data_IF_271891807474
#
_entry.id   IF_271891807474
#
_cell.length_a   1.000
_cell.length_b   1.000
_cell.length_c   1.000
_cell.angle_alpha   90.00
_cell.angle_beta   90.00
_cell.angle_gamma   90.00
#
_symmetry.space_group_name_H-M   'P 1'
#
loop_
_entity.id
_entity.type
_entity.pdbx_description
1 polymer ?
#
# COMPACT_ATOMS: atom_id res chain seq x y z
N UNK A 1 14.22 -1.31 -7.34
CA UNK A 1 15.25 -0.83 -7.67
C UNK A 1 14.16 0.34 -6.59
N UNK A 2 15.63 0.58 -5.51
CA UNK A 2 15.16 1.54 -4.38
C UNK A 2 14.90 3.07 -5.54
N UNK A 3 13.72 3.29 -5.05
CA UNK A 3 13.40 4.79 -5.82
C UNK A 3 14.16 5.73 -4.78
N UNK A 4 15.33 6.56 -5.61
CA UNK A 4 16.15 7.65 -5.28
C UNK A 4 15.07 8.81 -5.21
N UNK A 5 15.08 8.56 -3.79
CA UNK A 5 14.06 9.83 -3.30
C UNK A 5 15.26 11.25 -3.98
N UNK A 6 14.71 12.28 -4.02
CA UNK A 6 15.44 13.53 -4.34
C UNK A 6 15.92 13.53 -2.88
N UNK A 7 16.95 14.57 -3.10
CA UNK A 7 18.05 14.73 -1.47
C UNK A 7 17.33 15.44 -0.61
N UNK A 8 17.06 15.13 1.05
CA UNK A 8 16.32 15.97 1.43
C UNK A 8 16.55 17.71 1.34
N UNK A 9 17.76 18.12 1.43
CA UNK A 9 18.02 19.66 1.19
C UNK A 9 17.89 20.35 -0.12
N UNK A 10 17.08 19.18 -0.94
CA UNK A 10 16.81 19.69 -2.18
C UNK A 10 15.34 20.41 -2.46
N UNK A 11 15.19 21.33 -3.00
CA UNK A 11 13.88 22.24 -3.19
C UNK A 11 12.96 21.27 -3.87
N UNK A 12 13.92 20.49 -5.06
CA UNK A 12 12.66 18.93 -5.41
C UNK A 12 12.36 18.19 -4.70
N UNK A 13 12.97 18.37 -3.66
CA UNK A 13 12.43 17.65 -2.48
C UNK A 13 11.41 17.87 -1.38
N UNK A 14 11.28 19.05 -1.34
CA UNK A 14 9.92 19.37 -0.93
C UNK A 14 8.99 19.40 -1.88
N UNK A 15 8.81 19.94 -3.03
CA UNK A 15 7.71 19.81 -3.72
C UNK A 15 7.04 18.38 -4.16
N UNK A 16 8.36 17.17 -3.66
CA UNK A 16 8.22 15.91 -4.25
C UNK A 16 7.01 15.27 -2.91
N UNK A 17 7.67 15.87 -1.45
CA UNK A 17 7.52 15.22 0.18
C UNK A 17 6.04 16.23 0.48
N UNK A 18 5.49 17.05 -0.60
CA UNK A 18 4.22 17.69 -0.25
C UNK A 18 2.90 16.82 -1.18
N UNK A 19 3.50 16.54 -2.36
CA UNK A 19 2.72 15.58 -3.18
C UNK A 19 2.42 14.06 -2.32
N UNK A 20 3.35 13.67 -1.58
CA UNK A 20 3.32 12.46 -0.94
C UNK A 20 2.60 12.82 0.13
N UNK A 21 2.91 14.17 1.12
CA UNK A 21 1.85 13.98 2.08
C UNK A 21 0.36 14.23 1.89
N UNK A 22 -0.03 14.80 0.41
CA UNK A 22 -1.34 14.14 0.02
C UNK A 22 -1.81 13.14 -0.33
N UNK A 23 -1.32 12.20 -0.21
CA UNK A 23 -1.34 10.66 -0.32
C UNK A 23 -2.03 10.68 -1.62
N UNK A 24 -1.45 10.92 -2.74
CA UNK A 24 -1.26 10.98 -4.09
C UNK A 24 -1.32 9.71 -4.64
N UNK A 25 -0.66 9.03 -3.86
CA UNK A 25 -0.11 7.69 -4.25
C UNK A 25 -1.25 6.57 -4.76
N UNK A 26 -1.45 5.88 -5.77
CA UNK A 26 -2.61 5.39 -5.74
C UNK A 26 -3.04 4.22 -5.26
N UNK A 27 -2.25 3.26 -4.19
CA UNK A 27 -2.39 2.64 -3.15
C UNK A 27 -2.76 3.23 -1.73
N UNK A 28 -2.32 4.62 -1.32
CA UNK A 28 -2.56 5.24 -0.52
C UNK A 28 -4.15 5.96 -0.64
N UNK A 29 -4.47 6.03 -2.13
CA UNK A 29 -5.95 6.49 -2.53
C UNK A 29 -6.75 5.11 -2.34
N UNK A 30 -6.48 4.70 -2.52
CA UNK A 30 -7.15 3.30 -2.66
C UNK A 30 -7.72 2.57 -1.34
N UNK A 31 -6.80 2.95 -0.42
CA UNK A 31 -6.84 2.41 0.99
C UNK A 31 -7.79 3.43 2.13
N UNK A 32 -7.55 4.52 1.52
CA UNK A 32 -8.55 6.08 2.00
C UNK A 32 -10.38 5.61 1.23
N UNK A 33 -9.81 5.27 0.42
CA UNK A 33 -11.52 5.15 -0.41
C UNK A 33 -12.09 3.68 -0.17
N UNK A 34 -11.19 2.89 0.56
CA UNK A 34 -11.62 1.79 1.50
C UNK A 34 -12.20 1.71 2.62
N UNK A 35 -11.67 2.63 3.79
CA UNK A 35 -11.90 3.04 4.85
C UNK A 35 -12.81 4.11 5.05
N UNK A 36 -13.01 5.08 4.38
CA UNK A 36 -13.87 6.18 4.53
C UNK A 36 -15.50 5.70 4.40
N UNK A 37 -16.15 4.39 4.24
CA UNK A 37 -17.09 4.58 3.92
C UNK A 37 -17.58 4.02 5.00
N UNK A 38 -16.55 2.92 6.10
CA UNK A 38 -16.91 2.10 6.90
C UNK A 38 -16.18 3.25 8.56
N UNK A 39 -14.86 3.82 8.47
CA UNK A 39 -14.71 4.54 9.52
C UNK A 39 -14.00 5.76 9.30
N UNK A 40 -13.51 6.82 10.57
CA UNK A 40 -12.92 7.04 10.31
C UNK A 40 -11.48 7.41 11.19
N UNK A 41 -10.51 8.16 11.13
CA UNK A 41 -9.45 7.95 12.03
C UNK A 41 -9.77 8.70 13.97
N UNK A 42 -10.53 9.67 13.70
CA UNK A 42 -11.11 10.43 14.70
C UNK A 42 -11.07 9.22 16.20
N UNK A 43 -10.15 9.44 16.94
CA UNK A 43 -9.84 8.44 18.36
C UNK A 43 -9.39 7.48 17.87
N UNK A 44 -9.22 7.03 16.50
CA UNK A 44 -8.01 5.62 16.23
C UNK A 44 -6.58 5.18 16.83
N UNK A 45 -6.52 4.63 17.34
CA UNK A 45 -5.28 3.55 17.39
C UNK A 45 -5.16 3.29 15.94
N UNK A 46 -3.76 3.61 15.07
CA UNK A 46 -3.35 3.26 13.92
C UNK A 46 -2.19 3.04 13.52
N UNK A 47 -2.07 1.73 12.93
CA UNK A 47 -0.43 1.39 12.97
C UNK A 47 -0.16 0.93 11.66
N UNK A 48 0.43 1.64 10.68
CA UNK A 48 0.62 1.91 9.94
C UNK A 48 2.53 0.59 9.24
N UNK A 49 2.17 -0.01 8.90
CA UNK A 49 3.39 -1.64 9.09
C UNK A 49 4.16 -1.36 7.78
N UNK A 50 5.35 -1.22 7.58
CA UNK A 50 5.89 -0.59 6.34
C UNK A 50 6.24 1.10 6.10
N UNK A 51 5.81 1.61 7.09
CA UNK A 51 5.65 3.05 7.12
C UNK A 51 6.54 4.05 5.88
N UNK A 52 7.77 3.51 6.14
CA UNK A 52 8.86 4.22 5.40
C UNK A 52 9.10 5.52 6.14
N UNK A 53 8.52 6.79 4.99
CA UNK A 53 8.75 8.18 5.47
C UNK A 53 7.84 8.64 6.26
N UNK A 54 6.75 7.76 6.52
CA UNK A 54 5.48 7.98 7.56
C UNK A 54 4.54 9.18 7.08
N UNK A 55 4.34 8.90 6.00
CA UNK A 55 3.47 10.08 5.26
C UNK A 55 2.09 9.67 5.81
N UNK A 56 1.50 8.13 5.93
CA UNK A 56 0.60 7.91 6.10
C UNK A 56 0.08 8.15 7.38
N UNK A 57 0.86 7.72 8.42
CA UNK A 57 1.24 8.33 9.88
C UNK A 57 0.60 9.60 9.71
N UNK A 58 1.27 10.61 9.11
CA UNK A 58 1.23 11.83 9.34
C UNK A 58 -0.14 12.35 8.75
N UNK A 59 -0.92 11.42 7.80
CA UNK A 59 -2.13 12.27 7.54
C UNK A 59 -3.08 11.95 8.60
N UNK A 60 -2.93 10.40 9.66
CA UNK A 60 -3.82 9.90 10.36
C UNK A 60 -4.26 10.73 11.20
N UNK A 61 -2.78 11.28 11.82
CA UNK A 61 -2.80 11.85 13.04
C UNK A 61 -3.02 13.09 12.46
N UNK A 62 -2.94 14.37 11.35
CA UNK A 62 -3.92 15.40 11.25
C UNK A 62 -5.47 15.04 11.21
N UNK A 63 -5.85 13.95 11.07
CA UNK A 63 -7.52 13.80 10.78
C UNK A 63 -8.04 13.03 12.25
N UNK A 64 -6.86 13.00 13.35
CA UNK A 64 -7.29 13.13 14.63
C UNK A 64 -7.05 12.00 15.45
N UNK A 65 -6.11 10.59 14.89
CA UNK A 65 -5.93 9.76 14.87
C UNK A 65 -4.85 9.54 15.49
N UNK A 66 -4.35 8.49 16.67
CA UNK A 66 -3.31 8.11 17.15
C UNK A 66 -2.17 7.23 16.44
N UNK A 67 -1.65 7.79 15.65
CA UNK A 67 -0.40 6.80 14.31
C UNK A 67 0.78 5.95 14.74
N UNK A 68 0.92 5.23 14.96
CA UNK A 68 2.39 4.49 15.18
C UNK A 68 2.80 3.89 13.73
N UNK A 69 3.85 4.57 12.96
CA UNK A 69 5.29 3.85 11.54
C UNK A 69 5.71 2.90 12.27
N UNK A 70 5.61 1.73 11.37
CA UNK A 70 6.84 0.24 11.83
C UNK A 70 7.44 0.27 11.01
N UNK A 71 8.48 0.02 10.53
CA UNK A 71 9.59 0.19 9.65
C UNK A 71 10.53 -1.24 9.68
N UNK A 72 11.28 -1.85 9.11
CA UNK A 72 12.39 -2.56 9.16
C UNK A 72 13.78 -1.83 9.17
N UNK A 73 13.41 -0.75 8.40
CA UNK A 73 14.49 0.10 8.36
C UNK A 73 14.89 1.23 8.82
N UNK A 74 16.15 1.34 10.37
CA UNK A 74 16.05 2.30 11.39
C UNK A 74 16.37 3.47 10.18
N UNK A 75 16.79 3.67 8.90
CA UNK A 75 17.41 4.90 8.16
C UNK A 75 15.80 5.44 7.84
N UNK A 76 14.89 4.87 7.60
CA UNK A 76 13.64 5.19 7.35
C UNK A 76 12.74 5.83 8.52
N UNK A 77 12.70 5.83 9.68
CA UNK A 77 12.46 5.51 10.54
C UNK A 77 12.90 6.89 11.57
N UNK A 78 14.12 7.20 11.16
CA UNK A 78 14.46 8.42 11.18
C UNK A 78 14.62 9.54 10.69
N UNK A 79 14.42 9.33 8.82
CA UNK A 79 13.99 10.29 8.03
C UNK A 79 12.32 10.98 8.11
N UNK A 80 11.60 9.71 9.13
CA UNK A 80 10.05 9.73 9.02
C UNK A 80 10.03 11.11 10.38
N UNK A 81 10.81 10.65 11.48
CA UNK A 81 10.79 11.41 12.58
C UNK A 81 11.52 12.92 12.88
N UNK A 82 11.97 12.94 11.73
CA UNK A 82 12.69 14.35 10.93
C UNK A 82 11.68 15.17 10.31
N UNK A 83 11.13 14.06 9.39
CA UNK A 83 9.84 14.73 8.20
C UNK A 83 8.75 15.94 9.62
N UNK A 84 8.39 14.35 10.20
CA UNK A 84 7.06 14.78 10.96
C UNK A 84 7.36 16.44 11.76
N UNK A 85 9.05 16.76 12.04
CA UNK A 85 9.12 17.49 13.11
C UNK A 85 9.22 18.92 11.89
N UNK A 86 10.18 18.79 10.92
CA UNK A 86 10.08 19.79 9.55
C UNK A 86 8.78 20.46 9.08
N UNK A 87 7.55 19.51 9.07
CA UNK A 87 6.24 19.87 8.66
C UNK A 87 5.24 20.10 9.68
N UNK A 88 5.67 20.03 11.03
CA UNK A 88 5.03 20.96 12.42
C UNK A 88 3.87 19.63 12.42
N UNK A 89 4.09 18.62 12.32
CA UNK A 89 2.49 17.80 12.14
C UNK A 89 1.72 17.74 13.58
N UNK A 90 1.01 18.50 13.17
CA UNK A 90 0.03 18.44 14.97
C UNK A 90 -0.69 16.63 14.79
N UNK A 91 -0.89 16.59 16.12
CA UNK A 91 -1.49 15.09 16.71
C UNK A 91 -0.06 13.72 16.91
N UNK A 92 -1.03 12.81 16.95
CA UNK A 92 -0.26 11.69 17.87
C UNK A 92 0.38 11.00 16.93
N UNK A 93 1.58 10.86 16.35
CA UNK A 93 2.28 10.41 15.86
C UNK A 93 3.74 9.66 16.26
N UNK A 94 3.69 8.16 16.37
CA UNK A 94 4.95 7.79 17.14
C UNK A 94 5.64 6.83 15.83
N UNK A 95 6.97 6.45 15.41
CA UNK A 95 7.78 5.33 15.11
C UNK A 95 8.98 4.76 15.76
N UNK A 96 8.11 3.65 15.44
CA UNK A 96 8.64 2.39 15.45
C UNK A 96 9.89 1.56 14.71
N UNK A 97 11.33 1.05 15.50
CA UNK A 97 11.93 -0.10 14.06
C UNK A 97 11.64 -1.33 14.88
N UNK A 98 11.20 -2.02 13.66
CA UNK A 98 11.18 -3.57 13.94
C UNK A 98 10.41 -4.39 12.71
N UNK A 99 10.58 -5.99 13.11
CA UNK A 99 10.43 -6.84 12.26
C UNK A 99 8.68 -6.83 12.24
N UNK A 100 7.74 -6.81 10.85
CA UNK A 100 6.72 -6.87 10.83
C UNK A 100 6.29 -8.30 11.23
N UNK A 101 7.37 -9.23 11.41
CA UNK A 101 6.91 -10.64 11.62
C UNK A 101 7.12 -10.74 13.27
N UNK A 102 7.22 -9.81 14.32
CA UNK A 102 7.12 -10.21 15.72
C UNK A 102 7.19 -8.59 16.06
N UNK A 103 5.63 -8.32 15.86
CA UNK A 103 5.17 -7.10 16.61
C UNK A 103 5.44 -6.32 17.83
N UNK A 104 5.99 -5.45 18.72
CA UNK A 104 5.67 -5.11 19.89
C UNK A 104 4.73 -4.69 20.44
N UNK A 105 3.35 -4.88 19.77
CA UNK A 105 2.33 -4.51 20.44
C UNK A 105 1.40 -5.91 21.26
N UNK A 106 0.27 -5.56 22.24
CA UNK A 106 -0.18 -6.08 22.49
C UNK A 106 -1.51 -7.07 21.70
N UNK A 107 -2.04 -7.93 22.26
CA UNK A 107 -2.81 -8.62 21.88
C UNK A 107 -4.32 -7.41 21.59
N UNK A 108 -5.15 -7.27 20.45
CA UNK A 108 -6.61 -6.38 20.61
C UNK A 108 -5.90 -4.82 20.85
N UNK A 109 -4.61 -4.42 20.42
CA UNK A 109 -4.25 -3.17 20.94
C UNK A 109 -4.36 -2.11 19.63
N UNK A 110 -5.28 -2.51 18.66
CA UNK A 110 -5.30 -1.61 17.17
C UNK A 110 -6.36 -1.37 16.77
N UNK A 111 -7.03 -0.39 16.55
CA UNK A 111 -8.07 -0.32 15.84
C UNK A 111 -8.18 -0.05 14.00
N UNK A 112 -6.77 0.25 13.79
CA UNK A 112 -6.73 -0.05 12.35
C UNK A 112 -5.79 -0.15 12.06
N UNK A 113 -5.25 -1.41 10.73
CA UNK A 113 -4.03 -1.85 10.81
C UNK A 113 -4.13 -1.33 9.25
N UNK A 114 -2.96 -0.89 8.51
CA UNK A 114 -2.57 -0.14 7.60
C UNK A 114 -1.18 -1.35 6.99
N UNK A 115 -1.51 -1.96 5.86
CA UNK A 115 0.33 -2.47 5.01
C UNK A 115 0.12 -2.05 3.45
N UNK A 116 1.00 -1.23 3.30
CA UNK A 116 0.68 -0.23 1.82
C UNK A 116 2.22 -1.03 1.19
N UNK A 117 2.25 -2.08 0.10
CA UNK A 117 3.18 -2.16 -0.96
C UNK A 117 4.06 -2.54 0.04
N UNK A 118 3.61 -3.96 1.14
CA UNK A 118 5.15 -4.04 2.55
C UNK A 118 5.15 -5.63 2.35
N UNK A 119 4.00 -6.25 2.06
CA UNK A 119 4.21 -7.77 2.64
C UNK A 119 5.15 -8.61 1.45
N UNK A 120 4.65 -7.91 0.58
CA UNK A 120 5.60 -8.27 -1.16
C UNK A 120 6.90 -8.39 -0.75
N UNK A 121 7.95 -7.78 0.34
CA UNK A 121 8.73 -7.32 0.23
C UNK A 121 9.40 -8.38 1.94
N UNK A 122 8.39 -8.73 2.43
CA UNK A 122 8.30 -9.93 3.98
C UNK A 122 8.66 -11.19 3.34
N UNK A 123 9.93 -11.89 3.61
CA UNK A 123 10.04 -13.16 3.69
C UNK A 123 8.74 -13.91 4.99
N UNK A 124 8.46 -15.08 4.45
CA UNK A 124 7.50 -15.88 5.45
C UNK A 124 6.21 -14.18 5.97
N UNK A 125 5.62 -13.49 5.03
CA UNK A 125 4.32 -12.43 5.12
C UNK A 125 3.34 -13.26 5.46
N UNK A 126 2.99 -14.34 5.67
CA UNK A 126 2.23 -15.20 6.09
C UNK A 126 2.29 -15.18 7.94
N UNK A 127 3.48 -15.14 8.60
CA UNK A 127 3.34 -14.84 9.75
C UNK A 127 3.61 -13.31 10.34
N UNK A 128 3.85 -12.51 9.46
CA UNK A 128 3.40 -11.09 9.41
C UNK A 128 2.08 -11.10 9.42
N UNK A 129 1.45 -11.63 8.48
CA UNK A 129 -0.31 -11.39 8.56
C UNK A 129 -1.00 -12.01 10.14
N UNK A 130 -0.53 -12.71 10.54
CA UNK A 130 -0.84 -13.72 11.69
C UNK A 130 -0.45 -12.87 12.97
N UNK A 131 0.42 -11.76 13.14
CA UNK A 131 1.03 -10.29 13.63
C UNK A 131 -0.44 -9.28 13.82
N UNK A 132 -0.85 -8.94 12.62
CA UNK A 132 -1.72 -8.15 12.00
C UNK A 132 -3.08 -8.60 12.73
N UNK A 133 -3.34 -9.74 12.76
CA UNK A 133 -4.69 -10.77 13.07
C UNK A 133 -5.05 -10.95 14.66
N UNK A 134 -3.27 -11.05 15.38
CA UNK A 134 -3.00 -11.20 16.44
C UNK A 134 -3.57 -9.56 17.33
N UNK A 135 -2.86 -8.66 16.58
CA UNK A 135 -3.14 -7.41 17.17
C UNK A 135 -4.38 -6.31 17.03
N UNK A 136 -5.18 -6.67 16.11
CA UNK A 136 -5.89 -6.05 15.55
C UNK A 136 -7.36 -6.27 16.99
N UNK A 137 -7.65 -5.21 17.01
CA UNK A 137 -9.09 -5.29 17.88
C UNK A 137 -10.12 -6.16 17.12
N UNK A 138 -11.18 -6.66 17.90
CA UNK A 138 -12.46 -7.23 17.68
C UNK A 138 -13.13 -6.57 17.22
N UNK A 139 -13.10 -5.34 17.02
CA UNK A 139 -14.20 -4.68 15.83
C UNK A 139 -13.11 -3.47 15.06
N UNK A 140 -11.82 -3.94 14.94
CA UNK A 140 -10.78 -3.19 14.34
C UNK A 140 -10.96 -3.72 12.81
N UNK A 141 -10.17 -2.94 11.83
CA UNK A 141 -9.80 -3.07 10.13
C UNK A 141 -8.40 -3.24 9.87
N UNK A 142 -8.05 -4.28 8.97
CA UNK A 142 -7.13 -4.47 8.44
C UNK A 142 -7.34 -4.11 7.08
N UNK A 143 -6.12 -3.12 6.43
CA UNK A 143 -6.52 -2.61 5.42
C UNK A 143 -5.09 -2.68 4.85
N UNK A 144 -4.88 -3.63 3.63
CA UNK A 144 -3.78 -3.81 2.61
C UNK A 144 -3.88 -3.32 1.33
N UNK A 145 -2.66 -3.30 0.62
CA UNK A 145 -2.55 -3.22 -0.87
C UNK A 145 -1.15 -3.86 -0.70
N UNK A 146 -1.43 -4.60 -2.33
CA UNK A 146 -0.04 -5.82 -2.82
C UNK A 146 -0.33 -5.28 -4.55
N UNK A 147 1.03 -5.35 -4.98
CA UNK A 147 0.99 -5.71 -6.40
C UNK A 147 0.18 -6.63 -6.88
N UNK A 148 -0.48 -6.75 -7.87
CA UNK A 148 -0.59 -7.67 -8.43
C UNK A 148 -0.22 -8.04 -9.60
N UNK A 149 0.95 -8.79 -9.24
CA UNK A 149 1.74 -9.35 -10.26
C UNK A 149 1.36 -9.74 -11.81
N UNK A 150 0.78 -10.68 -11.41
CA UNK A 150 -0.14 -11.46 -12.86
C UNK A 150 -0.55 -10.53 -13.57
N UNK A 151 -1.85 -9.56 -12.87
CA UNK A 151 -2.28 -8.46 -13.86
C UNK A 151 -1.25 -7.82 -14.57
N UNK A 152 -0.17 -7.41 -14.07
CA UNK A 152 1.02 -6.20 -14.06
C UNK A 152 1.47 -6.94 -15.75
N UNK A 153 1.74 -8.46 -15.20
CA UNK A 153 3.35 -9.09 -16.03
C UNK A 153 2.21 -9.38 -17.18
N UNK A 154 0.69 -9.69 -17.06
CA UNK A 154 0.25 -10.01 -18.57
C UNK A 154 0.02 -9.25 -19.83
N UNK A 155 -0.13 -7.79 -19.20
CA UNK A 155 -0.48 -6.66 -19.83
C UNK A 155 0.84 -5.75 -20.29
N UNK A 156 2.11 -5.84 -19.44
CA UNK A 156 3.28 -5.26 -20.03
C UNK A 156 3.71 -6.63 -20.88
N UNK A 157 4.03 -7.85 -20.53
CA UNK A 157 4.18 -9.13 -21.64
C UNK A 157 3.53 -9.03 -23.15
N UNK A 158 2.23 -8.95 -23.15
CA UNK A 158 1.87 -9.04 -24.08
C UNK A 158 2.35 -7.72 -25.18
N UNK A 159 1.93 -6.22 -24.04
CA UNK A 159 2.84 -5.01 -24.91
C UNK A 159 3.98 -5.27 -25.51
N UNK A 160 5.08 -5.87 -24.72
CA UNK A 160 6.61 -5.81 -25.54
C UNK A 160 6.70 -7.20 -26.29
N UNK A 161 5.95 -8.48 -26.25
CA UNK A 161 5.82 -9.24 -27.23
C UNK A 161 5.42 -8.35 -28.71
N UNK A 162 4.44 -7.65 -28.82
CA UNK A 162 3.40 -6.80 -30.28
C UNK A 162 4.57 -5.93 -30.32
N UNK A 163 5.36 -5.08 -29.43
CA UNK A 163 6.50 -4.31 -30.12
C UNK A 163 7.29 -4.82 -30.37
N UNK A 164 7.45 -6.14 -30.66
CA UNK A 164 8.94 -6.51 -30.73
C UNK A 164 10.12 -6.51 -29.85
N UNK A 165 9.89 -6.26 -28.71
CA UNK A 165 10.85 -5.85 -27.32
C UNK A 165 11.04 -6.94 -26.36
N UNK A 166 11.43 -8.46 -26.42
CA UNK A 166 11.61 -9.00 -26.05
C UNK A 166 12.31 -9.35 -24.41
N UNK A 167 13.13 -8.47 -24.91
CA UNK A 167 14.30 -8.10 -23.65
C UNK A 167 14.16 -7.30 -22.28
N UNK A 168 12.66 -6.30 -22.47
CA UNK A 168 12.35 -5.75 -21.71
C UNK A 168 11.63 -6.95 -20.49
N UNK A 169 10.89 -7.93 -21.14
CA UNK A 169 10.26 -8.53 -20.18
C UNK A 169 11.02 -9.30 -19.30
N UNK A 170 12.29 -9.99 -19.84
CA UNK A 170 13.58 -10.13 -18.75
C UNK A 170 13.99 -9.60 -17.70
N UNK A 171 13.39 -8.09 -17.78
CA UNK A 171 13.68 -7.14 -16.51
C UNK A 171 12.58 -7.26 -15.47
N UNK A 172 11.71 -7.53 -15.95
CA UNK A 172 9.99 -7.64 -15.20
C UNK A 172 10.21 -9.21 -14.49
N UNK A 173 10.72 -10.10 -15.15
CA UNK A 173 10.79 -11.80 -14.94
C UNK A 173 12.57 -11.39 -13.72
N UNK A 174 13.06 -10.82 -13.56
CA UNK A 174 14.08 -10.63 -12.35
C UNK A 174 13.54 -9.86 -10.91
N UNK A 175 12.38 -10.48 -10.95
CA UNK A 175 11.80 -10.01 -9.84
C UNK A 175 12.60 -11.08 -8.51
N UNK A 176 13.38 -11.18 -8.48
CA UNK A 176 14.38 -11.70 -7.08
C UNK A 176 14.04 -11.77 -5.88
N UNK A 177 13.73 -10.57 -5.15
CA UNK A 177 13.30 -10.36 -3.90
C UNK A 177 11.75 -10.33 -3.64
N UNK A 178 10.95 -9.96 -4.46
CA UNK A 178 9.46 -10.02 -3.81
C UNK A 178 8.51 -11.14 -4.32
N UNK A 179 7.96 -11.72 -3.40
CA UNK A 179 6.63 -12.22 -3.44
C UNK A 179 5.65 -12.18 -3.88
N UNK A 180 5.52 -13.13 -4.93
CA UNK A 180 4.25 -13.04 -5.87
C UNK A 180 2.88 -12.79 -5.15
N UNK A 181 1.66 -11.72 -5.07
CA UNK A 181 0.92 -11.95 -4.55
C UNK A 181 -0.13 -11.91 -6.21
N UNK A 182 -1.18 -12.20 -5.53
CA UNK A 182 -2.44 -12.52 -6.98
C UNK A 182 -3.83 -12.34 -5.92
N UNK A 183 -4.84 -11.95 -6.58
CA UNK A 183 -6.27 -11.95 -5.77
C UNK A 183 -7.04 -13.36 -4.85
N UNK A 184 -6.37 -14.35 -5.47
CA UNK A 184 -6.43 -15.73 -4.57
C UNK A 184 -5.63 -16.06 -3.44
N UNK A 185 -4.71 -15.37 -3.65
CA UNK A 185 -3.38 -15.31 -2.41
C UNK A 185 -4.05 -14.61 -1.23
N UNK A 186 -4.18 -13.47 -1.93
CA UNK A 186 -4.45 -12.48 -1.02
C UNK A 186 -5.59 -12.80 -0.48
N UNK A 187 -7.17 -13.32 -0.62
CA UNK A 187 -8.06 -14.08 0.45
C UNK A 187 -7.90 -15.37 0.89
N UNK A 188 -6.82 -16.31 0.49
CA UNK A 188 -6.78 -17.83 1.32
C UNK A 188 -5.22 -16.56 2.58
N UNK A 189 -4.71 -15.89 2.50
CA UNK A 189 -4.23 -15.16 3.45
C UNK A 189 -5.03 -14.67 4.03
N UNK A 190 -6.35 -14.04 4.33
CA UNK A 190 -6.99 -13.27 4.94
C UNK A 190 -7.92 -14.33 5.55
N UNK A 191 -8.39 -15.59 4.99
CA UNK A 191 -9.17 -16.43 5.73
C UNK A 191 -8.33 -17.84 6.37
N UNK A 192 -6.83 -17.56 6.40
CA UNK A 192 -6.20 -18.50 7.36
C UNK A 192 -6.36 -17.93 8.52
N UNK A 193 -6.52 -16.35 8.68
CA UNK A 193 -6.70 -15.73 10.52
C UNK A 193 -7.82 -15.88 10.50
N UNK A 194 -9.11 -16.53 9.95
CA UNK A 194 -10.46 -16.25 10.20
C UNK A 194 -10.83 -14.99 10.12
N UNK A 195 -10.12 -14.15 9.08
CA UNK A 195 -10.60 -12.81 9.48
C UNK A 195 -12.03 -12.60 8.01
N UNK A 196 -12.91 -11.54 8.35
CA UNK A 196 -14.05 -11.28 7.28
C UNK A 196 -13.55 -10.37 6.04
N UNK A 197 -13.58 -10.80 4.53
CA UNK A 197 -13.21 -9.59 4.02
C UNK A 197 -14.43 -8.87 3.96
N UNK A 198 -14.42 -7.75 3.76
CA UNK A 198 -15.36 -6.97 4.08
C UNK A 198 -15.63 -6.06 2.51
N UNK A 199 -14.36 -5.76 1.75
CA UNK A 199 -14.01 -5.23 0.83
C UNK A 199 -12.73 -6.15 -0.28
N UNK A 200 -12.40 -5.78 -1.47
CA UNK A 200 -11.41 -6.34 -2.20
C UNK A 200 -11.67 -5.66 -3.17
N UNK A 201 -10.78 -4.76 -3.91
CA UNK A 201 -10.80 -3.81 -4.81
C UNK A 201 -9.38 -4.23 -5.90
N UNK A 202 -9.18 -4.05 -7.22
CA UNK A 202 -8.52 -3.59 -8.14
C UNK A 202 -8.47 -2.32 -8.38
N UNK A 203 -7.12 -1.70 -8.49
CA UNK A 203 -6.77 -0.57 -9.27
C UNK A 203 -6.17 -0.80 -10.41
N UNK A 204 -5.78 0.74 -11.41
CA UNK A 204 -5.04 0.87 -12.54
C UNK A 204 -5.34 -0.59 -13.05
N UNK A 205 -6.21 -0.96 -13.74
CA UNK A 205 -6.93 -1.95 -14.80
C UNK A 205 -5.58 -1.71 -16.21
N UNK A 206 -5.73 -0.69 -16.51
CA UNK A 206 -5.22 -0.64 -17.70
C UNK A 206 -3.54 0.33 -17.51
N UNK A 207 -2.52 -0.71 -17.10
CA UNK A 207 -1.07 0.05 -16.68
C UNK A 207 -0.30 0.19 -18.14
N UNK A 208 -0.33 1.07 -18.59
CA UNK A 208 0.45 1.32 -19.52
C UNK A 208 1.29 2.19 -19.67
N UNK A 209 2.96 1.55 -19.60
CA UNK A 209 4.58 1.92 -19.59
C UNK A 209 3.95 3.68 -20.02
N UNK A 210 4.70 4.49 -18.79
CA UNK A 210 4.32 5.99 -19.27
C UNK A 210 4.98 6.52 -20.22
N UNK A 211 5.76 6.28 -20.85
CA UNK A 211 6.33 6.59 -21.95
C UNK A 211 5.54 6.45 -23.40
N UNK A 212 4.53 5.39 -23.19
CA UNK A 212 3.39 5.63 -24.20
C UNK A 212 2.06 6.08 -23.87
N UNK A 213 1.74 6.30 -22.50
CA UNK A 213 0.59 7.11 -22.31
C UNK A 213 0.79 8.38 -22.56
N UNK A 214 2.13 9.27 -22.66
CA UNK A 214 2.58 10.24 -23.06
C UNK A 214 2.52 10.64 -24.36
N UNK A 215 3.24 9.42 -24.97
CA UNK A 215 3.61 9.42 -26.53
C UNK A 215 1.76 9.55 -27.33
N UNK A 216 0.80 8.81 -26.85
CA UNK A 216 -0.29 8.96 -27.46
C UNK A 216 -1.56 9.52 -26.74
N UNK A 217 -1.15 10.41 -25.82
CA UNK A 217 -1.54 11.57 -25.24
C UNK A 217 -2.81 10.62 -24.55
N UNK A 218 -2.47 9.16 -24.09
CA UNK A 218 -3.59 8.35 -23.47
C UNK A 218 -3.85 8.51 -21.89
N UNK A 219 -3.55 9.44 -21.25
CA UNK A 219 -3.54 9.18 -20.09
C UNK A 219 -4.55 9.56 -19.62
N UNK A 220 -5.86 10.29 -20.45
CA UNK A 220 -7.08 10.57 -19.80
C UNK A 220 -8.11 9.66 -20.02
N UNK A 221 -7.90 8.46 -21.14
CA UNK A 221 -8.98 7.48 -21.60
C UNK A 221 -8.07 6.52 -20.55
N UNK A 222 -7.28 5.95 -20.38
CA UNK A 222 -6.62 5.38 -19.73
C UNK A 222 -7.47 5.09 -18.12
N UNK A 223 -7.59 6.55 -17.59
CA UNK A 223 -7.40 7.18 -16.35
C UNK A 223 -9.54 6.60 -16.33
N UNK A 224 -10.14 7.00 -17.42
CA UNK A 224 -11.53 7.06 -17.45
C UNK A 224 -11.86 5.79 -17.40
N UNK A 225 -11.09 4.61 -18.55
CA UNK A 225 -11.77 3.27 -18.29
C UNK A 225 -10.90 2.55 -16.97
N UNK A 226 -9.91 2.43 -16.60
CA UNK A 226 -9.62 2.02 -15.29
C UNK A 226 -10.67 2.42 -14.41
N UNK A 227 -11.36 3.52 -13.92
CA UNK A 227 -12.06 4.18 -13.18
C UNK A 227 -13.39 3.81 -13.68
N UNK A 228 -13.89 3.03 -14.48
CA UNK A 228 -15.01 2.43 -15.25
C UNK A 228 -15.01 0.59 -14.38
N UNK A 229 -13.86 0.16 -14.85
CA UNK A 229 -13.84 -0.87 -14.26
C UNK A 229 -13.34 -1.37 -13.13
N UNK A 230 -12.96 -0.43 -12.17
CA UNK A 230 -12.55 -0.33 -10.72
C UNK A 230 -14.14 -0.64 -10.04
N UNK A 231 -15.42 -0.23 -10.46
CA UNK A 231 -16.77 -0.14 -9.92
C UNK A 231 -17.19 -1.40 -10.47
N UNK A 232 -16.65 -2.39 -11.24
CA UNK A 232 -17.24 -3.54 -11.63
C UNK A 232 -16.80 -4.99 -11.11
N UNK A 233 -17.42 -5.55 -10.06
CA UNK A 233 -16.85 -6.43 -9.50
C UNK A 233 -16.39 -8.11 -10.39
N UNK A 234 -16.44 -7.72 -11.39
CA UNK A 234 -16.11 -8.89 -11.99
C UNK A 234 -14.71 -8.88 -12.98
N UNK A 235 -14.19 -7.57 -12.61
CA UNK A 235 -12.78 -7.17 -12.87
C UNK A 235 -11.83 -6.59 -11.34
N UNK A 236 -12.10 -7.05 -10.27
CA UNK A 236 -11.52 -6.36 -9.25
C UNK A 236 -10.33 -7.40 -9.18
N UNK A 237 -10.20 -8.91 -9.72
CA UNK A 237 -8.69 -9.69 -9.64
C UNK A 237 -8.51 -9.10 -10.66
N UNK A 238 -8.26 -8.49 -12.17
CA UNK A 238 -7.17 -7.96 -12.56
C UNK A 238 -6.65 -6.61 -12.47
N UNK A 239 -7.07 -5.60 -11.55
CA UNK A 239 -6.30 -4.84 -11.08
C UNK A 239 -5.02 -4.99 -11.26
N UNK A 240 -3.76 -3.69 -11.34
CA UNK A 240 -2.68 -3.81 -10.95
C UNK A 240 -2.11 -3.94 -9.65
N UNK A 241 -2.85 -3.37 -9.09
CA UNK A 241 -3.12 -3.62 -7.42
C UNK A 241 -4.17 -4.19 -6.87
N UNK A 242 -4.07 -4.79 -5.83
CA UNK A 242 -4.89 -5.33 -4.72
C UNK A 242 -5.06 -4.64 -3.66
N UNK A 243 -6.37 -4.14 -3.01
CA UNK A 243 -6.75 -3.11 -2.10
C UNK A 243 -7.52 -4.57 -1.16
N UNK A 244 -7.21 -4.84 0.34
CA UNK A 244 -8.20 -5.82 0.80
C UNK A 244 -8.44 -5.40 1.89
N UNK A 245 -10.10 -5.00 2.61
CA UNK A 245 -10.12 -4.51 3.75
C UNK A 245 -10.93 -5.98 4.82
N UNK A 246 -10.46 -6.19 5.78
CA UNK A 246 -11.01 -7.45 6.54
C UNK A 246 -10.85 -7.29 7.88
N UNK A 247 -12.15 -7.84 8.68
CA UNK A 247 -12.13 -7.65 10.21
C UNK A 247 -12.15 -8.56 11.15
N UNK A 248 -12.07 -9.26 12.31
CA UNK A 248 -12.36 -9.90 12.69
C UNK A 248 -13.55 -10.69 12.64
N UNK A 249 -13.93 -12.21 12.48
CA UNK A 249 -15.66 -12.62 12.06
C UNK A 249 -15.72 -12.83 13.81
N UNK A 250 -16.73 -12.34 13.46
CA UNK A 250 -17.68 -12.62 14.64
C UNK A 250 -18.11 -13.51 15.44
#
# INVERSE_FOLDING_TARGET
>A
MAHKHPNPTDEKFHTWFEQKINLADPWYQLILKMLKPITDFEGKRVLEVGCGLGVFCMHVAKNGGEAIGLDISRSAILEAKDLTRKYAVQGNVEFVVSDARFLPFIDRSEDIIVSSETLEHIANHEKAFHEFARIIDNSGYICLTVPNLISSLFFEYVFFMVMGQPKYVKRFLNVEKEYVFHYFKVKRLVNSENLEIIDIKGTDYIHLHPKITRFFRLGKVVTLVSNKLENKRSWRSLGANIGVIAKKSA
#
